data_IF_189293387622
#
_entry.id   IF_189293387622
#
_cell.length_a   1.000
_cell.length_b   1.000
_cell.length_c   1.000
_cell.angle_alpha   90.00
_cell.angle_beta   90.00
_cell.angle_gamma   90.00
#
_symmetry.space_group_name_H-M   'P 1'
#
loop_
_entity.id
_entity.type
_entity.pdbx_description
1 polymer ?
#
# COMPACT_ATOMS: atom_id res chain seq x y z
N UNK A 1 11.35 -3.19 -18.17
CA UNK A 1 11.83 -4.26 -17.82
C UNK A 1 12.01 -5.31 -19.41
N UNK A 2 12.91 -6.36 -19.65
CA UNK A 2 12.59 -7.37 -20.83
C UNK A 2 12.16 -8.81 -19.95
N UNK A 3 10.87 -9.17 -19.33
CA UNK A 3 10.41 -9.66 -18.61
C UNK A 3 9.15 -10.02 -18.65
N UNK A 4 8.89 -11.38 -18.63
CA UNK A 4 6.92 -12.05 -19.34
C UNK A 4 5.98 -10.54 -18.73
N UNK A 5 5.61 -10.13 -19.45
CA UNK A 5 4.91 -10.45 -20.61
C UNK A 5 5.63 -9.78 -21.81
N UNK A 6 6.38 -8.96 -21.46
CA UNK A 6 6.99 -8.18 -22.61
C UNK A 6 8.74 -8.72 -22.53
N UNK A 7 8.74 -10.07 -22.95
CA UNK A 7 10.50 -10.69 -23.43
C UNK A 7 11.24 -9.73 -24.03
N UNK A 8 12.26 -10.06 -24.02
CA UNK A 8 13.75 -9.86 -25.35
C UNK A 8 12.64 -10.60 -26.46
N UNK A 9 12.97 -9.08 -27.63
CA UNK A 9 13.01 -10.12 -28.77
C UNK A 9 13.65 -9.26 -30.01
N UNK A 10 14.11 -9.71 -30.88
CA UNK A 10 14.65 -9.15 -32.67
C UNK A 10 13.89 -8.23 -32.82
N UNK A 11 12.35 -7.90 -32.70
CA UNK A 11 12.03 -6.47 -33.23
C UNK A 11 11.14 -5.90 -31.96
N UNK A 12 11.40 -4.60 -31.47
CA UNK A 12 10.74 -3.75 -30.84
C UNK A 12 9.46 -3.26 -30.81
N UNK A 13 8.79 -3.47 -32.36
CA UNK A 13 7.45 -3.42 -32.73
C UNK A 13 6.98 -4.33 -32.06
N UNK A 14 7.28 -5.70 -31.91
CA UNK A 14 6.51 -6.85 -31.34
C UNK A 14 6.01 -6.76 -29.60
N UNK A 15 7.01 -5.99 -28.68
CA UNK A 15 6.93 -5.66 -28.01
C UNK A 15 5.92 -4.27 -27.77
N UNK A 16 5.59 -3.41 -28.52
CA UNK A 16 4.64 -2.20 -28.86
C UNK A 16 3.52 -2.54 -29.06
N UNK A 17 3.52 -3.42 -29.43
CA UNK A 17 2.33 -4.21 -30.22
C UNK A 17 1.70 -4.72 -28.77
N UNK A 18 2.09 -5.82 -28.49
CA UNK A 18 1.96 -6.82 -26.84
C UNK A 18 1.68 -5.61 -26.19
N UNK A 19 2.12 -4.26 -25.69
CA UNK A 19 2.05 -3.81 -24.75
C UNK A 19 0.38 -2.95 -25.56
N UNK A 20 0.14 -2.28 -26.15
CA UNK A 20 -0.96 -2.02 -26.48
C UNK A 20 -1.82 -2.67 -26.51
N UNK A 21 -1.68 -4.09 -27.00
CA UNK A 21 -2.85 -5.18 -26.92
C UNK A 21 -3.23 -5.22 -25.09
N UNK A 22 -2.52 -5.57 -24.31
CA UNK A 22 -2.65 -5.31 -23.04
C UNK A 22 -2.95 -3.82 -22.28
N UNK A 23 -3.19 -2.60 -23.17
CA UNK A 23 -3.80 -2.14 -22.52
C UNK A 23 -5.29 -1.48 -23.03
N UNK A 24 -5.53 -2.18 -24.09
CA UNK A 24 -6.68 -2.72 -24.67
C UNK A 24 -7.92 -3.42 -24.24
N UNK A 25 -7.21 -4.73 -23.48
CA UNK A 25 -7.83 -5.66 -22.61
C UNK A 25 -7.88 -5.03 -21.64
N UNK A 26 -7.12 -4.47 -21.13
CA UNK A 26 -7.40 -3.65 -19.65
C UNK A 26 -8.74 -2.37 -19.70
N UNK A 27 -8.68 -2.39 -20.56
CA UNK A 27 -9.58 -0.78 -20.96
C UNK A 27 -10.82 -1.78 -21.01
N UNK A 28 -10.88 -2.68 -21.74
CA UNK A 28 -12.09 -4.02 -22.23
C UNK A 28 -13.02 -4.01 -21.01
N UNK A 29 -12.13 -4.83 -20.46
CA UNK A 29 -12.11 -5.76 -18.99
C UNK A 29 -12.83 -4.30 -18.11
N UNK A 30 -12.63 -3.41 -18.12
CA UNK A 30 -12.79 -2.40 -17.46
C UNK A 30 -14.03 -1.36 -17.89
N UNK A 31 -14.98 -1.82 -18.74
CA UNK A 31 -15.84 -1.06 -19.12
C UNK A 31 -16.59 -0.04 -18.57
N UNK A 32 -16.99 -0.26 -17.44
CA UNK A 32 -17.34 0.30 -16.52
C UNK A 32 -16.40 1.78 -16.06
N UNK A 33 -15.27 1.60 -16.12
CA UNK A 33 -14.48 3.17 -16.18
C UNK A 33 -14.23 3.85 -17.41
N UNK A 34 -14.31 3.10 -18.28
CA UNK A 34 -14.06 3.80 -19.65
C UNK A 34 -14.54 4.99 -20.39
N UNK A 35 -15.47 5.42 -20.05
CA UNK A 35 -16.62 6.58 -20.09
C UNK A 35 -15.59 7.50 -18.79
N UNK A 36 -15.45 7.26 -17.88
CA UNK A 36 -14.80 8.62 -17.08
C UNK A 36 -12.89 8.57 -17.12
N UNK A 37 -12.55 7.78 -17.92
CA UNK A 37 -11.10 8.08 -18.27
C UNK A 37 -11.23 8.74 -19.49
N UNK A 38 -12.37 8.37 -20.29
CA UNK A 38 -12.19 9.42 -21.80
C UNK A 38 -12.68 10.92 -21.98
N UNK A 39 -13.26 11.15 -20.65
CA UNK A 39 -13.54 12.74 -20.64
C UNK A 39 -12.43 13.67 -19.83
N UNK A 40 -10.86 12.74 -19.88
CA UNK A 40 -9.31 13.49 -19.03
C UNK A 40 -8.83 12.86 -20.10
N UNK A 41 -8.71 12.92 -21.25
CA UNK A 41 -7.57 12.40 -21.98
C UNK A 41 -6.33 13.28 -21.75
N UNK A 42 -5.21 12.63 -21.45
CA UNK A 42 -4.04 13.22 -20.91
C UNK A 42 -2.99 13.24 -22.28
N UNK A 43 -2.60 14.06 -22.61
CA UNK A 43 -1.27 13.97 -23.39
C UNK A 43 0.15 13.48 -23.23
N UNK A 44 -0.04 12.51 -23.41
CA UNK A 44 1.45 11.57 -24.00
C UNK A 44 1.43 10.31 -24.09
N UNK A 45 2.72 9.72 -24.39
CA UNK A 45 2.73 7.95 -25.03
C UNK A 45 2.67 7.52 -24.12
N UNK A 46 2.26 6.49 -24.63
CA UNK A 46 1.66 4.82 -23.20
C UNK A 46 2.48 4.67 -23.41
N UNK A 47 3.86 4.31 -24.41
CA UNK A 47 5.13 3.68 -23.81
C UNK A 47 6.24 5.08 -23.90
N UNK A 48 6.70 5.10 -22.62
CA UNK A 48 7.40 6.32 -22.35
C UNK A 48 8.99 6.11 -22.35
N UNK A 49 9.76 7.54 -22.73
CA UNK A 49 10.76 7.43 -23.13
C UNK A 49 11.37 6.17 -22.26
N UNK A 50 11.51 6.59 -20.63
CA UNK A 50 12.52 5.88 -19.61
C UNK A 50 11.98 4.43 -20.22
N UNK A 51 10.62 3.45 -20.39
CA UNK A 51 10.34 2.36 -20.55
C UNK A 51 11.23 1.93 -21.88
N UNK A 52 12.18 2.48 -22.84
CA UNK A 52 12.94 1.98 -23.85
C UNK A 52 14.36 1.98 -23.33
N UNK A 53 14.60 3.35 -22.52
CA UNK A 53 15.97 3.53 -22.05
C UNK A 53 16.05 2.15 -21.03
N UNK A 54 15.50 1.81 -20.09
CA UNK A 54 15.12 0.88 -19.19
C UNK A 54 15.36 -0.31 -19.78
N UNK A 55 14.35 -0.47 -21.05
CA UNK A 55 14.71 -2.08 -21.65
C UNK A 55 16.37 -1.91 -22.49
N UNK A 56 16.78 -0.98 -22.61
CA UNK A 56 17.97 -0.93 -23.13
C UNK A 56 19.32 -1.66 -22.41
N UNK A 57 19.40 -1.00 -21.31
CA UNK A 57 20.50 -1.17 -20.42
C UNK A 57 20.57 -2.82 -20.01
N UNK A 58 21.90 -2.60 -19.85
CA UNK A 58 23.05 -4.17 -19.73
C UNK A 58 21.62 -4.52 -18.33
N UNK A 59 22.19 -6.26 -18.79
CA UNK A 59 21.55 -7.40 -17.55
C UNK A 59 21.70 -6.65 -16.02
N UNK A 60 22.84 -6.21 -15.82
CA UNK A 60 23.33 -5.78 -13.97
C UNK A 60 22.48 -4.51 -13.92
N UNK A 61 22.57 -3.93 -14.99
CA UNK A 61 21.54 -2.56 -14.81
C UNK A 61 20.28 -2.86 -14.42
N UNK A 62 19.72 -3.28 -15.22
CA UNK A 62 18.25 -3.75 -15.74
C UNK A 62 17.52 -4.94 -14.15
N UNK A 63 18.74 -5.65 -13.86
CA UNK A 63 18.89 -6.17 -12.64
C UNK A 63 18.60 -5.11 -11.15
N UNK A 64 19.65 -4.44 -11.14
CA UNK A 64 19.93 -3.03 -9.99
C UNK A 64 18.88 -2.23 -10.32
N UNK A 65 18.19 -1.65 -11.60
CA UNK A 65 16.89 -0.81 -11.13
C UNK A 65 16.07 -1.71 -11.12
N UNK A 66 15.60 -3.04 -11.02
CA UNK A 66 14.66 -3.61 -10.48
C UNK A 66 14.63 -4.00 -9.29
N UNK A 67 15.72 -4.00 -8.74
CA UNK A 67 16.09 -4.46 -6.97
C UNK A 67 15.39 -2.53 -6.64
N UNK A 68 16.16 -1.58 -6.44
CA UNK A 68 16.12 -0.03 -6.44
C UNK A 68 15.09 0.08 -6.60
N UNK A 69 14.41 0.39 -7.49
CA UNK A 69 13.16 0.89 -7.75
C UNK A 69 11.77 0.47 -7.70
N UNK A 70 11.72 -0.92 -8.01
CA UNK A 70 10.97 -2.02 -7.56
C UNK A 70 10.72 -2.33 -6.02
N UNK A 71 11.55 -3.34 -5.67
CA UNK A 71 11.60 -4.17 -4.67
C UNK A 71 11.56 -3.11 -2.98
N UNK A 72 12.72 -2.26 -3.24
CA UNK A 72 13.28 -1.54 -2.25
C UNK A 72 12.20 -0.53 -1.34
N UNK A 73 11.83 0.24 -2.79
CA UNK A 73 10.54 1.23 -2.61
C UNK A 73 9.62 0.54 -2.14
N UNK A 74 8.73 -0.35 -3.15
CA UNK A 74 8.16 -1.15 -2.42
C UNK A 74 8.28 -1.63 -0.58
N UNK A 75 9.03 -2.03 -0.61
CA UNK A 75 9.15 -2.76 0.73
C UNK A 75 9.24 -1.60 1.88
N UNK A 76 10.12 -0.52 1.37
CA UNK A 76 9.95 0.52 2.59
C UNK A 76 8.71 1.47 2.46
N UNK A 77 7.78 1.27 1.59
CA UNK A 77 6.76 1.95 1.83
C UNK A 77 5.93 1.23 2.44
N UNK A 78 5.86 -0.19 3.01
CA UNK A 78 5.14 -1.08 3.25
C UNK A 78 5.84 -0.80 5.22
N UNK A 79 7.01 -1.09 5.28
CA UNK A 79 7.49 -0.92 6.18
C UNK A 79 7.16 0.95 6.97
N UNK A 80 7.02 1.91 6.26
CA UNK A 80 6.67 2.61 6.33
C UNK A 80 4.98 2.60 6.93
N UNK A 81 3.94 1.78 6.23
CA UNK A 81 2.72 1.99 6.86
C UNK A 81 2.80 1.14 8.03
N UNK A 82 3.35 0.36 8.15
CA UNK A 82 3.69 0.29 9.63
C UNK A 82 4.09 1.01 11.03
N UNK A 83 5.02 1.53 10.46
CA UNK A 83 4.98 2.58 11.72
C UNK A 83 3.82 3.67 11.59
N UNK A 84 3.37 3.83 10.49
CA UNK A 84 2.53 5.14 10.56
C UNK A 84 0.82 4.35 11.36
N UNK A 85 0.87 3.13 10.98
CA UNK A 85 -0.41 2.68 11.50
C UNK A 85 -0.31 2.32 12.97
N UNK A 86 1.01 1.63 13.65
CA UNK A 86 1.15 1.84 14.94
C UNK A 86 1.06 3.05 15.27
N UNK A 87 1.46 3.88 15.29
CA UNK A 87 1.36 5.61 15.61
C UNK A 87 0.12 6.03 15.59
N UNK A 88 -0.44 5.96 14.64
CA UNK A 88 -1.97 6.36 15.00
C UNK A 88 -2.64 5.42 16.38
N UNK A 89 -2.47 3.79 15.92
CA UNK A 89 -3.29 3.43 17.11
C UNK A 89 -2.29 3.36 18.46
N UNK A 90 -1.15 3.74 18.57
CA UNK A 90 -0.76 4.62 19.97
C UNK A 90 -1.62 5.85 20.40
N UNK A 91 -1.44 6.80 19.73
CA UNK A 91 -2.33 7.74 19.50
C UNK A 91 -3.53 8.03 19.88
N UNK A 92 -4.53 6.94 19.50
CA UNK A 92 -6.11 6.85 19.81
C UNK A 92 -6.04 6.23 21.23
N UNK A 93 -5.47 5.37 21.46
CA UNK A 93 -4.83 4.68 22.70
C UNK A 93 -4.83 6.01 24.00
N UNK A 94 -4.28 7.01 23.37
CA UNK A 94 -3.37 8.14 24.38
C UNK A 94 -4.69 8.88 24.56
N UNK A 95 -5.40 9.20 23.84
CA UNK A 95 -6.32 10.05 23.65
C UNK A 95 -7.68 9.53 24.33
N UNK A 96 -7.99 8.25 24.15
CA UNK A 96 -9.05 7.63 24.94
C UNK A 96 -8.33 7.51 26.50
N UNK A 97 -7.33 7.23 26.87
CA UNK A 97 -7.16 7.38 28.17
C UNK A 97 -7.17 8.34 28.88
N UNK A 98 -6.32 9.52 27.80
CA UNK A 98 -6.69 11.36 28.42
C UNK A 98 -8.59 11.74 28.77
N UNK A 99 -9.04 10.78 27.75
CA UNK A 99 -10.67 11.28 28.11
C UNK A 99 -11.43 10.95 29.04
N UNK A 100 -10.58 9.29 29.79
CA UNK A 100 -11.27 8.68 30.63
C UNK A 100 -10.60 9.42 31.72
N UNK A 101 -9.82 9.57 31.93
CA UNK A 101 -8.67 10.23 33.00
C UNK A 101 -9.41 11.56 33.58
N UNK A 102 -9.93 12.17 32.40
CA UNK A 102 -10.40 13.54 32.65
C UNK A 102 -11.69 13.33 33.36
N UNK A 103 -12.68 12.33 33.16
CA UNK A 103 -13.94 11.96 33.21
C UNK A 103 -13.71 11.45 35.06
N UNK A 104 -12.92 10.64 34.93
CA UNK A 104 -12.38 10.11 36.54
C UNK A 104 -12.18 11.59 37.61
N UNK A 105 -11.30 12.03 36.78
CA UNK A 105 -10.85 13.31 37.31
C UNK A 105 -12.38 14.57 37.98
N UNK A 106 -13.06 14.80 37.03
CA UNK A 106 -13.88 15.27 37.04
C UNK A 106 -15.13 14.49 38.07
N UNK A 107 -15.02 12.82 37.95
CA UNK A 107 -16.46 12.74 39.13
C UNK A 107 -15.47 12.86 40.45
N UNK A 108 -13.97 12.51 40.61
CA UNK A 108 -14.12 12.84 41.98
C UNK A 108 -14.22 14.39 42.27
N UNK A 109 -13.79 15.19 41.49
CA UNK A 109 -14.36 17.21 41.73
C UNK A 109 -15.58 17.00 42.57
N UNK A 110 -16.70 16.18 41.74
CA UNK A 110 -17.96 16.50 41.95
C UNK A 110 -18.48 15.36 43.39
N UNK A 111 -18.36 14.47 43.93
CA UNK A 111 -17.72 13.74 45.07
C UNK A 111 -17.23 14.70 46.10
N UNK A 112 -16.24 15.35 45.75
CA UNK A 112 -15.82 16.15 46.95
C UNK A 112 -16.52 17.65 46.98
N UNK A 113 -16.70 18.25 45.77
CA UNK A 113 -17.32 19.37 46.09
C UNK A 113 -18.94 19.56 45.41
N UNK A 114 -19.59 19.47 45.43
CA UNK A 114 -21.00 18.94 44.08
C UNK A 114 -21.62 20.30 43.41
N UNK A 115 -21.46 21.57 44.31
CA UNK A 115 -20.90 23.03 43.48
C UNK A 115 -20.16 23.06 42.82
N UNK A 116 -19.11 22.58 42.37
CA UNK A 116 -17.74 23.16 42.08
C UNK A 116 -17.90 23.80 40.37
N UNK A 117 -18.96 23.19 39.78
CA UNK A 117 -18.89 22.97 38.29
C UNK A 117 -20.59 23.49 38.33
N UNK A 118 -20.99 24.67 37.18
CA UNK A 118 -22.04 24.81 37.02
C UNK A 118 -22.85 23.68 35.49
N UNK A 119 -21.72 23.72 34.89
CA UNK A 119 -22.25 22.76 33.40
C UNK A 119 -21.41 21.73 33.87
N UNK A 120 -22.18 20.10 33.92
CA UNK A 120 -21.24 19.20 33.73
C UNK A 120 -21.27 18.05 32.18
N UNK A 121 -19.73 18.03 32.13
CA UNK A 121 -19.12 18.02 30.23
C UNK A 121 -19.14 16.28 30.77
N UNK A 122 -19.69 15.04 31.46
CA UNK A 122 -19.28 13.81 31.43
C UNK A 122 -20.15 13.16 29.88
N UNK A 123 -21.68 13.70 29.96
CA UNK A 123 -21.99 13.20 28.57
C UNK A 123 -20.77 13.51 27.23
N UNK A 124 -20.80 14.49 27.23
CA UNK A 124 -19.70 14.83 25.72
C UNK A 124 -18.51 13.90 25.77
N UNK A 125 -18.00 13.82 26.96
CA UNK A 125 -16.72 12.76 27.22
C UNK A 125 -16.92 11.14 27.49
N UNK A 126 -18.24 10.95 27.90
CA UNK A 126 -18.37 9.60 27.50
C UNK A 126 -18.40 9.31 25.93
N UNK A 127 -19.00 10.29 25.25
CA UNK A 127 -19.23 9.88 23.58
C UNK A 127 -18.55 10.08 23.35
N UNK A 128 -17.05 10.69 23.55
CA UNK A 128 -15.97 11.34 22.67
C UNK A 128 -14.94 9.74 22.82
N UNK A 129 -15.29 9.11 24.27
CA UNK A 129 -14.63 7.77 24.33
C UNK A 129 -15.12 6.48 23.96
N UNK A 130 -16.51 6.48 23.56
CA UNK A 130 -16.76 5.44 22.60
C UNK A 130 -16.68 6.08 21.31
N UNK A 131 -16.89 7.17 20.74
CA UNK A 131 -16.35 7.01 19.46
C UNK A 131 -14.98 6.98 19.03
N UNK A 132 -14.05 7.51 19.60
CA UNK A 132 -12.31 7.01 19.63
C UNK A 132 -12.43 5.53 19.59
N UNK A 133 -12.77 4.59 20.30
CA UNK A 133 -13.13 3.12 20.67
C UNK A 133 -13.50 2.82 18.87
N UNK A 134 -14.50 3.57 18.64
CA UNK A 134 -15.10 2.77 17.79
C UNK A 134 -14.33 3.23 16.23
N UNK A 135 -13.97 4.29 16.26
CA UNK A 135 -13.02 4.74 15.12
C UNK A 135 -11.15 3.65 15.05
N UNK A 136 -10.92 3.68 16.29
CA UNK A 136 -9.76 2.19 16.47
C UNK A 136 -10.25 1.30 15.94
N UNK A 137 -11.38 0.92 15.80
CA UNK A 137 -12.13 -0.70 15.50
C UNK A 137 -12.47 -0.58 14.17
N UNK A 138 -13.28 0.23 13.79
CA UNK A 138 -13.37 0.78 11.83
C UNK A 138 -11.81 1.05 11.65
N UNK A 139 -10.90 1.49 12.30
CA UNK A 139 -9.54 2.06 11.29
C UNK A 139 -8.59 0.53 11.37
N UNK A 140 -8.67 -0.64 12.02
CA UNK A 140 -8.41 -1.74 12.53
C UNK A 140 -6.61 -1.30 12.45
N UNK A 141 -6.10 -0.47 12.77
CA UNK A 141 -5.09 -0.12 13.16
C UNK A 141 -3.88 -0.83 13.05
N UNK A 142 -4.04 -1.89 14.10
CA UNK A 142 -2.86 -2.86 14.66
C UNK A 142 -2.99 -3.99 13.77
N UNK A 143 -4.15 -4.05 13.26
CA UNK A 143 -4.41 -5.39 12.05
C UNK A 143 -3.81 -4.70 10.97
N UNK A 144 -3.99 -4.04 10.10
CA UNK A 144 -3.60 -3.17 8.95
C UNK A 144 -1.86 -3.09 9.22
N UNK A 145 -1.17 -2.97 10.37
CA UNK A 145 0.22 -3.42 11.00
C UNK A 145 0.58 -4.21 10.84
N UNK A 146 0.15 -5.37 11.56
CA UNK A 146 0.74 -6.62 11.27
C UNK A 146 0.37 -7.07 9.56
N UNK A 147 -0.56 -6.74 9.18
CA UNK A 147 -0.56 -7.24 7.36
C UNK A 147 0.77 -6.69 6.59
N UNK A 148 0.95 -5.44 7.10
CA UNK A 148 1.90 -4.90 5.91
C UNK A 148 3.16 -5.12 6.53
N UNK A 149 3.06 -5.59 7.68
CA UNK A 149 4.65 -6.32 8.37
C UNK A 149 4.79 -7.41 7.79
N UNK A 150 4.08 -8.27 7.42
CA UNK A 150 4.23 -10.05 6.69
C UNK A 150 4.31 -9.40 5.51
N UNK A 151 3.66 -8.70 4.39
CA UNK A 151 4.14 -8.34 3.87
C UNK A 151 5.65 -7.54 3.04
N UNK A 152 5.75 -6.67 4.36
CA UNK A 152 7.15 -6.32 3.91
C UNK A 152 8.70 -7.07 4.71
N UNK A 153 8.32 -8.22 5.39
CA UNK A 153 9.22 -9.73 5.54
C UNK A 153 9.15 -10.51 4.40
N UNK A 154 7.84 -10.68 3.35
CA UNK A 154 7.88 -11.59 2.44
C UNK A 154 8.55 -10.89 0.85
N UNK A 155 8.59 -9.31 1.13
CA UNK A 155 9.24 -8.61 0.07
C UNK A 155 10.69 -8.92 0.29
N UNK A 156 11.11 -8.87 1.45
CA UNK A 156 12.62 -8.63 1.71
C UNK A 156 12.77 -10.68 1.67
N UNK A 157 11.86 -11.40 1.59
CA UNK A 157 12.65 -13.08 1.09
C UNK A 157 12.80 -12.65 -0.19
N UNK A 158 11.86 -12.14 -1.46
CA UNK A 158 12.21 -11.98 -2.31
C UNK A 158 13.61 -11.19 -2.87
N UNK A 159 13.74 -10.19 -1.98
CA UNK A 159 14.66 -9.46 -2.69
C UNK A 159 16.35 -10.28 -2.00
N UNK A 160 16.46 -10.94 -1.12
CA UNK A 160 17.46 -11.90 -0.97
C UNK A 160 17.53 -12.90 -2.27
N UNK A 161 16.57 -13.85 -3.24
CA UNK A 161 16.62 -14.24 -4.32
C UNK A 161 17.41 -13.58 -5.80
N UNK A 162 17.38 -11.93 -5.53
CA UNK A 162 17.60 -11.40 -6.89
C UNK A 162 18.92 -11.46 -6.73
N UNK A 163 19.90 -11.82 -5.67
CA UNK A 163 21.53 -12.25 -6.06
C UNK A 163 21.63 -13.19 -6.45
N UNK A 164 20.90 -14.17 -6.32
CA UNK A 164 21.00 -15.68 -7.47
C UNK A 164 20.81 -15.38 -8.66
N UNK A 165 20.32 -14.68 -9.30
CA UNK A 165 19.99 -14.39 -10.81
C UNK A 165 20.90 -14.20 -11.51
N UNK A 166 21.58 -15.23 -12.38
CA UNK A 166 22.57 -14.76 -13.16
C UNK A 166 22.36 -14.34 -14.78
N UNK A 167 20.80 -15.06 -15.38
CA UNK A 167 20.61 -14.58 -16.50
C UNK A 167 19.63 -14.11 -16.90
N UNK A 168 19.11 -13.31 -18.41
CA UNK A 168 18.19 -12.95 -18.56
C UNK A 168 16.88 -13.31 -18.42
N UNK A 169 16.66 -14.90 -18.80
CA UNK A 169 15.72 -15.51 -18.82
C UNK A 169 15.67 -16.00 -16.80
N UNK A 170 16.20 -16.05 -16.33
CA UNK A 170 15.75 -16.09 -14.81
C UNK A 170 15.30 -14.89 -14.26
N UNK A 171 16.33 -14.14 -14.69
CA UNK A 171 15.50 -12.59 -14.29
C UNK A 171 14.35 -11.89 -14.75
N UNK A 172 13.80 -12.90 -15.88
CA UNK A 172 12.75 -13.04 -16.53
C UNK A 172 11.41 -13.55 -15.41
N UNK A 173 11.80 -14.60 -15.45
CA UNK A 173 11.09 -15.67 -14.16
C UNK A 173 11.14 -15.03 -12.85
N UNK A 174 11.93 -14.55 -12.11
CA UNK A 174 11.98 -13.71 -10.63
C UNK A 174 11.23 -12.65 -11.00
N UNK A 175 11.21 -11.54 -11.83
CA UNK A 175 10.09 -10.54 -11.74
C UNK A 175 8.80 -10.93 -11.72
N UNK A 176 8.86 -11.92 -13.11
CA UNK A 176 7.42 -12.35 -12.52
C UNK A 176 6.91 -13.00 -11.54
N UNK A 177 7.55 -14.00 -10.97
CA UNK A 177 6.99 -14.06 -9.62
C UNK A 177 7.08 -13.44 -8.58
N UNK A 178 8.09 -12.19 -8.64
CA UNK A 178 7.37 -11.11 -7.50
C UNK A 178 6.68 -10.24 -7.83
N UNK A 179 6.41 -9.84 -9.06
CA UNK A 179 4.59 -9.17 -9.50
C UNK A 179 4.02 -10.13 -9.39
N UNK A 180 3.74 -11.11 -9.51
CA UNK A 180 2.47 -12.18 -9.18
C UNK A 180 2.56 -11.91 -7.36
N UNK A 181 3.36 -12.41 -6.70
CA UNK A 181 3.36 -12.27 -5.28
C UNK A 181 3.04 -10.63 -5.13
N UNK A 182 3.33 -9.96 -5.61
CA UNK A 182 2.91 -8.13 -5.14
C UNK A 182 1.34 -8.61 -5.46
N UNK A 183 1.06 -8.56 -6.60
CA UNK A 183 -0.43 -8.70 -6.90
C UNK A 183 -1.61 -9.19 -6.15
N UNK A 184 -0.74 -10.45 -5.72
CA UNK A 184 -1.77 -11.37 -4.91
C UNK A 184 -2.46 -10.90 -3.51
N UNK A 185 -0.90 -10.19 -2.70
CA UNK A 185 -1.12 -9.48 -1.86
C UNK A 185 -2.18 -8.17 -1.82
N UNK A 186 -1.90 -7.78 -2.80
CA UNK A 186 -3.09 -6.42 -3.38
C UNK A 186 -4.02 -6.80 -3.76
N UNK A 187 -4.58 -8.38 -4.10
CA UNK A 187 -5.90 -8.79 -4.20
C UNK A 187 -6.41 -9.07 -2.60
N UNK A 188 -5.78 -10.26 -2.05
CA UNK A 188 -6.14 -10.19 -0.50
C UNK A 188 -6.38 -9.05 0.20
N UNK A 189 -6.10 -7.86 0.35
CA UNK A 189 -5.75 -6.93 0.94
C UNK A 189 -7.29 -6.12 0.47
N UNK A 190 -7.53 -6.49 -0.58
CA UNK A 190 -8.76 -5.67 -1.35
C UNK A 190 -10.24 -6.54 -0.77
N UNK A 191 -9.68 -7.98 -0.87
CA UNK A 191 -10.88 -8.69 -0.22
C UNK A 191 -11.31 -8.28 0.93
N UNK A 192 -10.15 -8.72 2.19
CA UNK A 192 -10.53 -8.26 3.34
C UNK A 192 -11.22 -6.79 3.62
N UNK A 193 -10.88 -6.01 2.79
CA UNK A 193 -11.78 -4.46 3.02
C UNK A 193 -13.46 -4.92 2.74
N UNK A 194 -13.36 -5.80 2.32
CA UNK A 194 -15.33 -5.74 1.83
C UNK A 194 -15.87 -6.69 2.88
N UNK A 195 -15.03 -7.22 3.94
CA UNK A 195 -15.37 -7.85 4.93
C UNK A 195 -15.62 -7.20 6.13
#
# INVERSE_FOLDING_TARGET
>A
MRAEPFKNTSHLREVKNTFAEYLQEILDANGHVRDTISRRPKSGDQITPMMNEVRALTFDERRNFYRVERIDQQRAWYVSKVKLNRRHFVAWIVFCVTVQSSAIILALARASNPEILSIWPMEPLLVAASAAIGWIQIKKFNELASAYSLTAHEIGIIQTRIQDVETDDDFSDFVNEAELAFSREHTQWVARQHE
#
